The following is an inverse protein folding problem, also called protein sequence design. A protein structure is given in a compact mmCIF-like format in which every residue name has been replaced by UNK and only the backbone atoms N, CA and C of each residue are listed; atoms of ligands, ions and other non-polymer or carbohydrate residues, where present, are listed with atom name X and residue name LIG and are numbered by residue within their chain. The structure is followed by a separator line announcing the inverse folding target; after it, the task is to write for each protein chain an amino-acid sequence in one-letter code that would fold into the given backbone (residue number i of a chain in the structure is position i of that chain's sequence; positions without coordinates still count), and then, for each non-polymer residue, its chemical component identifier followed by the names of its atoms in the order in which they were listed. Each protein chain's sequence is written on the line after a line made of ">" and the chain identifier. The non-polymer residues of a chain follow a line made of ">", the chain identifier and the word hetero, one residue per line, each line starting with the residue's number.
data_IF_772138028718
#
_entry.id   IF_772138028718
#
_cell.length_a   1.000
_cell.length_b   1.000
_cell.length_c   1.000
_cell.angle_alpha   90.00
_cell.angle_beta   90.00
_cell.angle_gamma   90.00
#
_symmetry.space_group_name_H-M   'P 1'
#
loop_
_entity.id
_entity.type
_entity.pdbx_description
1 polymer ?
#
# COMPACT_ATOMS: atom_id res chain seq x y z
N UNK A 1 9.60 29.70 14.48
CA UNK A 1 9.78 28.28 13.98
C UNK A 1 9.25 27.16 15.69
N UNK A 2 8.12 26.28 15.06
CA UNK A 2 8.12 25.45 16.48
C UNK A 2 9.13 24.90 17.13
N UNK A 3 9.37 24.34 18.47
CA UNK A 3 10.01 23.83 19.11
C UNK A 3 10.53 22.46 18.51
N UNK A 4 11.76 22.03 18.27
CA UNK A 4 11.61 20.43 17.81
C UNK A 4 11.96 19.60 19.48
N UNK A 5 11.01 18.32 19.21
CA UNK A 5 10.13 17.44 20.57
C UNK A 5 11.88 16.69 20.68
N UNK A 6 11.82 16.42 21.71
CA UNK A 6 12.88 15.69 22.23
C UNK A 6 13.29 14.71 21.59
N UNK A 7 12.63 13.71 21.14
CA UNK A 7 12.61 13.02 19.65
C UNK A 7 13.24 13.27 18.47
N UNK A 8 12.41 14.31 18.12
CA UNK A 8 13.42 15.21 17.15
C UNK A 8 14.99 15.32 17.14
N UNK A 9 15.15 16.07 18.27
CA UNK A 9 16.30 16.36 18.78
C UNK A 9 17.37 15.26 18.72
N UNK A 10 16.99 14.09 19.20
CA UNK A 10 18.08 12.96 19.18
C UNK A 10 18.04 12.07 17.98
N UNK A 11 17.10 12.26 16.85
CA UNK A 11 17.54 12.01 15.67
C UNK A 11 18.06 13.07 14.82
N UNK A 12 17.99 14.70 15.06
CA UNK A 12 18.78 15.31 14.46
C UNK A 12 20.36 15.14 14.62
N UNK A 13 20.56 15.14 13.38
CA UNK A 13 22.62 14.62 13.71
C UNK A 13 22.96 13.00 12.86
N UNK A 14 21.93 12.54 13.56
CA UNK A 14 21.79 11.05 13.06
C UNK A 14 21.81 10.45 11.80
N UNK A 15 20.97 11.32 11.06
CA UNK A 15 20.01 11.35 9.25
C UNK A 15 20.28 12.81 8.94
N UNK A 16 21.48 12.99 7.71
CA UNK A 16 21.51 13.98 6.92
C UNK A 16 20.40 13.62 5.64
N UNK A 17 19.50 15.04 5.71
CA UNK A 17 18.24 14.45 4.66
C UNK A 17 18.85 15.29 3.27
N UNK A 18 19.85 15.15 2.84
CA UNK A 18 20.83 15.75 1.70
C UNK A 18 21.44 14.40 1.35
N UNK A 19 21.84 13.56 2.26
CA UNK A 19 22.71 12.45 1.72
C UNK A 19 21.90 11.24 1.08
N UNK A 20 22.14 10.76 -0.24
CA UNK A 20 21.76 9.56 -0.71
C UNK A 20 22.66 8.29 0.36
N UNK A 21 21.50 7.45 1.01
CA UNK A 21 22.05 5.96 1.24
C UNK A 21 22.03 5.18 0.85
N UNK A 22 22.48 4.04 0.75
CA UNK A 22 22.58 2.88 0.60
C UNK A 22 21.44 1.78 0.83
N UNK A 23 20.32 1.27 0.71
CA UNK A 23 19.51 0.09 1.14
C UNK A 23 19.67 -0.01 2.77
N UNK A 24 20.60 -0.90 2.68
CA UNK A 24 21.24 -1.61 3.91
C UNK A 24 21.37 -0.67 4.95
N UNK A 25 22.00 0.44 4.93
CA UNK A 25 22.67 1.38 5.61
C UNK A 25 21.39 2.27 5.82
N UNK A 26 20.30 2.50 5.21
CA UNK A 26 19.09 3.68 5.37
C UNK A 26 17.98 2.68 6.16
N UNK A 27 17.41 1.34 5.90
CA UNK A 27 17.10 -0.05 7.20
C UNK A 27 17.49 0.25 8.25
N UNK A 28 19.41 0.31 8.13
CA UNK A 28 19.49 0.18 10.09
C UNK A 28 19.24 1.61 10.13
N UNK A 29 19.30 2.58 9.90
CA UNK A 29 19.28 3.87 10.35
C UNK A 29 17.37 4.41 10.85
N UNK A 30 16.74 3.87 9.39
CA UNK A 30 15.39 3.78 9.85
C UNK A 30 14.69 2.93 11.81
N UNK A 31 15.42 1.30 11.53
CA UNK A 31 15.32 0.58 12.26
C UNK A 31 15.67 1.10 13.59
N UNK A 32 16.87 1.70 14.07
CA UNK A 32 17.27 2.71 15.06
C UNK A 32 16.32 3.42 15.40
N UNK A 33 15.81 4.26 14.33
CA UNK A 33 15.60 5.37 14.68
C UNK A 33 14.11 5.42 14.87
N UNK A 34 13.33 3.76 15.18
CA UNK A 34 12.25 3.32 15.55
C UNK A 34 12.26 3.09 16.86
N UNK A 35 11.80 4.28 17.41
CA UNK A 35 11.56 4.08 19.26
C UNK A 35 10.53 3.75 19.92
N UNK A 36 9.51 3.62 19.07
CA UNK A 36 7.54 3.66 19.41
C UNK A 36 7.51 1.92 20.01
N UNK A 37 7.05 1.64 21.03
CA UNK A 37 6.51 0.84 22.21
C UNK A 37 5.83 -0.70 21.25
N UNK A 38 5.33 -0.21 20.35
CA UNK A 38 4.70 -0.74 19.59
C UNK A 38 5.25 -1.30 17.91
N UNK A 39 5.78 -2.43 17.03
CA UNK A 39 6.48 -2.79 16.16
C UNK A 39 5.90 -2.26 14.97
N UNK A 40 6.41 -0.97 14.25
CA UNK A 40 6.40 -0.04 13.47
C UNK A 40 6.52 -0.66 12.25
N UNK A 41 5.70 -0.07 11.61
CA UNK A 41 5.86 0.15 9.83
C UNK A 41 6.76 0.58 9.67
N UNK A 42 6.97 -0.16 8.15
CA UNK A 42 8.32 0.32 7.39
C UNK A 42 7.63 0.86 6.04
N UNK A 43 7.61 2.14 5.85
CA UNK A 43 7.23 2.73 4.70
C UNK A 43 7.85 3.47 3.99
N UNK A 44 7.42 3.76 2.63
CA UNK A 44 8.16 3.70 1.65
C UNK A 44 7.22 5.24 0.77
N UNK A 45 7.91 6.50 0.62
CA UNK A 45 7.33 7.13 -0.53
C UNK A 45 8.15 7.49 -1.83
N UNK A 46 7.67 7.25 -2.51
CA UNK A 46 8.47 7.07 -4.25
C UNK A 46 7.79 8.75 -5.19
N UNK A 47 8.75 9.19 -5.12
CA UNK A 47 8.23 10.49 -6.39
C UNK A 47 8.55 9.61 -7.53
N UNK A 48 7.67 10.27 -7.96
CA UNK A 48 7.81 10.13 -9.88
C UNK A 48 7.52 11.12 -10.77
N UNK A 49 8.01 11.09 -11.98
CA UNK A 49 8.46 12.25 -12.53
C UNK A 49 6.77 12.34 -13.42
N UNK A 50 5.63 12.04 -13.03
CA UNK A 50 4.45 12.18 -13.81
C UNK A 50 3.68 13.51 -12.77
N UNK A 51 3.04 14.00 -14.02
CA UNK A 51 1.68 14.79 -13.52
C UNK A 51 0.39 14.49 -13.00
N UNK A 52 0.33 14.70 -11.89
CA UNK A 52 -0.95 13.44 -11.00
C UNK A 52 -2.29 14.76 -11.80
N UNK A 53 -2.10 15.83 -12.14
CA UNK A 53 -3.47 16.80 -12.45
C UNK A 53 -4.08 16.35 -13.91
N UNK A 54 -3.25 15.65 -14.85
CA UNK A 54 -3.34 14.99 -15.69
C UNK A 54 -4.32 13.17 -15.61
N UNK A 55 -4.97 13.19 -16.32
CA UNK A 55 -6.08 12.00 -15.98
C UNK A 55 -5.38 10.65 -16.21
N UNK A 56 -4.46 10.73 -17.69
CA UNK A 56 -3.45 10.06 -18.05
C UNK A 56 -2.13 9.55 -17.58
N UNK A 57 -2.07 10.04 -16.32
CA UNK A 57 -0.44 10.04 -15.83
C UNK A 57 -1.02 10.05 -14.59
N UNK A 58 -2.34 9.17 -14.10
CA UNK A 58 -2.37 8.75 -12.64
C UNK A 58 -2.11 7.52 -12.58
N UNK A 59 -0.89 6.91 -11.48
CA UNK A 59 -0.37 6.08 -11.53
C UNK A 59 -1.74 5.05 -10.33
N UNK A 60 -1.70 4.01 -11.00
CA UNK A 60 -2.46 3.48 -9.38
C UNK A 60 -2.80 1.96 -9.80
N UNK A 61 -2.41 1.27 -8.87
CA UNK A 61 -2.23 -0.29 -9.05
C UNK A 61 -2.34 -1.20 -7.75
N UNK A 62 -1.85 -2.19 -7.87
CA UNK A 62 -1.42 -3.11 -6.31
C UNK A 62 -0.36 -4.41 -7.04
N UNK A 63 0.41 -4.70 -5.89
CA UNK A 63 1.39 -5.20 -5.98
C UNK A 63 1.65 -6.41 -4.61
N UNK A 64 1.63 -7.59 -5.18
CA UNK A 64 1.66 -8.83 -3.98
C UNK A 64 3.07 -8.95 -3.63
N UNK A 65 3.23 -8.41 -2.09
CA UNK A 65 4.46 -8.50 -2.11
C UNK A 65 5.30 -9.79 -1.64
N UNK A 66 6.51 -9.90 -2.10
CA UNK A 66 6.69 -11.31 -1.87
C UNK A 66 7.03 -11.61 0.04
N UNK A 67 7.33 -11.37 0.27
CA UNK A 67 7.33 -11.44 1.78
C UNK A 67 5.99 -11.26 2.90
N UNK A 68 5.54 -10.46 2.29
CA UNK A 68 4.01 -9.96 2.92
C UNK A 68 4.41 -8.49 3.32
N UNK A 69 3.09 -8.05 3.93
CA UNK A 69 3.12 -6.54 4.64
C UNK A 69 3.88 -7.11 6.33
N UNK A 70 3.76 -8.15 6.68
CA UNK A 70 3.52 -8.73 8.19
C UNK A 70 2.30 -8.08 9.07
N UNK A 71 1.17 -8.04 8.39
CA UNK A 71 -0.22 -7.59 9.13
C UNK A 71 -1.21 -8.48 8.65
N UNK A 72 -2.07 -9.28 9.25
CA UNK A 72 -2.92 -10.14 8.52
C UNK A 72 -4.36 -8.75 8.35
N UNK A 73 -4.77 -8.46 7.20
CA UNK A 73 -5.64 -8.15 6.89
C UNK A 73 -7.24 -9.12 6.52
N UNK A 74 -8.39 -7.94 7.12
CA UNK A 74 -9.64 -8.76 7.52
C UNK A 74 -10.21 -7.92 5.60
N UNK A 75 -10.86 -9.22 4.89
CA UNK A 75 -11.09 -9.23 3.67
C UNK A 75 -12.89 -9.65 3.58
N UNK A 76 -13.74 -8.66 3.29
CA UNK A 76 -14.99 -8.31 2.95
C UNK A 76 -15.19 -8.76 1.38
N UNK A 77 -16.11 -10.11 0.98
CA UNK A 77 -16.66 -10.28 -0.01
C UNK A 77 -17.94 -9.62 -0.79
N UNK A 78 -17.83 -9.09 -1.89
CA UNK A 78 -19.72 -8.94 -2.24
C UNK A 78 -19.88 -10.07 -3.64
N UNK A 79 -20.46 -10.96 -3.03
CA UNK A 79 -20.20 -11.91 -4.21
C UNK A 79 -21.85 -12.63 -3.56
N UNK A 80 -22.08 -13.32 -4.40
CA UNK A 80 -23.89 -14.54 -4.82
C UNK A 80 -23.38 -15.38 -5.30
N UNK A 81 -23.85 -16.59 -4.96
CA UNK A 81 -23.88 -17.77 -5.40
C UNK A 81 -23.20 -18.33 -5.21
N UNK A 82 -22.44 -19.24 -6.39
CA UNK A 82 -21.23 -20.12 -6.24
C UNK A 82 -20.00 -19.39 -5.89
N UNK A 83 -20.04 -18.39 -6.51
CA UNK A 83 -18.61 -17.20 -6.18
C UNK A 83 -18.46 -17.08 -4.68
N UNK A 84 -19.50 -16.44 -3.88
CA UNK A 84 -19.35 -16.53 -2.24
C UNK A 84 -19.38 -17.89 -1.70
N UNK A 85 -19.20 -18.94 -1.81
CA UNK A 85 -18.84 -20.47 -1.70
C UNK A 85 -17.45 -20.31 -1.69
N UNK A 86 -16.82 -19.95 -3.26
CA UNK A 86 -15.52 -19.98 -3.03
C UNK A 86 -14.47 -18.49 -2.52
N UNK A 87 -15.39 -17.51 -2.48
CA UNK A 87 -14.67 -16.75 -1.11
C UNK A 87 -14.63 -16.85 0.23
N UNK A 88 -15.66 -18.19 0.71
CA UNK A 88 -15.15 -18.52 1.76
C UNK A 88 -14.25 -19.31 1.90
N UNK A 89 -14.17 -20.31 0.34
CA UNK A 89 -13.05 -21.59 0.90
C UNK A 89 -11.87 -21.26 0.77
N UNK A 90 -11.60 -19.74 0.02
CA UNK A 90 -10.55 -18.65 -0.05
C UNK A 90 -9.99 -18.38 1.46
N UNK A 91 -11.17 -18.33 2.38
CA UNK A 91 -10.86 -17.64 3.48
C UNK A 91 -11.08 -16.10 4.10
N UNK A 92 -12.07 -16.05 2.86
CA UNK A 92 -12.87 -14.44 3.29
C UNK A 92 -13.31 -14.59 4.96
N UNK A 93 -12.85 -13.11 5.05
CA UNK A 93 -13.70 -12.96 6.64
C UNK A 93 -15.29 -12.72 6.91
N UNK A 94 -15.41 -11.98 6.01
CA UNK A 94 -17.25 -11.49 5.81
C UNK A 94 -17.41 -11.85 3.90
N UNK A 95 -18.68 -12.57 3.91
CA UNK A 95 -18.97 -12.52 2.82
C UNK A 95 -20.34 -12.43 2.68
N UNK A 96 -21.34 -11.95 1.87
CA UNK A 96 -22.58 -10.89 1.90
C UNK A 96 -22.82 -10.37 0.32
N UNK A 97 -24.02 -9.97 0.42
CA UNK A 97 -24.87 -9.23 -0.38
C UNK A 97 -25.12 -7.53 0.31
N UNK A 98 -27.18 -7.77 -0.13
CA UNK A 98 -27.48 -6.78 0.61
C UNK A 98 -27.25 -6.69 2.06
N UNK A 99 -27.48 -8.03 3.01
CA UNK A 99 -27.18 -7.76 3.83
C UNK A 99 -25.91 -7.12 4.64
N UNK A 100 -24.78 -7.34 3.74
CA UNK A 100 -23.52 -6.85 3.71
C UNK A 100 -23.17 -5.12 3.33
N UNK A 101 -24.16 -5.00 2.24
CA UNK A 101 -24.93 -3.30 2.21
C UNK A 101 -25.08 -2.92 3.73
N UNK A 102 -26.04 -3.43 3.92
CA UNK A 102 -26.85 -2.88 5.21
C UNK A 102 -25.64 -2.79 6.27
N UNK A 103 -24.77 -3.54 6.91
CA UNK A 103 -24.15 -3.29 7.55
C UNK A 103 -23.00 -1.75 7.34
N UNK A 104 -22.50 -1.74 6.16
CA UNK A 104 -22.10 -0.75 5.68
C UNK A 104 -22.28 0.37 6.11
N UNK A 105 -23.90 0.60 5.83
CA UNK A 105 -24.65 1.80 5.53
C UNK A 105 -24.84 1.68 7.31
N UNK A 106 -25.15 0.61 8.00
CA UNK A 106 -24.99 1.23 9.40
C UNK A 106 -23.55 0.90 10.02
N UNK A 107 -22.68 1.26 9.37
CA UNK A 107 -21.47 1.83 9.80
C UNK A 107 -20.85 0.65 10.50
N UNK A 108 -21.01 -0.35 10.52
CA UNK A 108 -20.35 -1.85 10.73
C UNK A 108 -19.58 -2.31 9.93
N UNK A 109 -18.12 -1.97 10.05
CA UNK A 109 -16.90 -2.45 8.70
C UNK A 109 -15.92 -2.91 9.63
N UNK A 110 -16.24 -4.00 9.79
CA UNK A 110 -14.87 -4.77 10.69
C UNK A 110 -14.02 -5.23 9.66
N UNK A 111 -13.45 -4.65 8.11
CA UNK A 111 -12.79 -5.41 7.43
C UNK A 111 -11.82 -4.41 7.06
N UNK A 112 -10.85 -4.24 6.40
CA UNK A 112 -9.90 -3.80 6.07
C UNK A 112 -9.29 -3.74 4.34
N UNK A 113 -10.18 -4.60 3.29
CA UNK A 113 -9.96 -4.60 2.11
C UNK A 113 -12.01 -5.28 1.88
N UNK A 114 -11.89 -4.52 0.48
CA UNK A 114 -13.44 -4.94 0.13
C UNK A 114 -12.93 -5.59 -1.58
N UNK A 115 -13.61 -6.74 -1.55
CA UNK A 115 -13.47 -7.26 -3.01
C UNK A 115 -15.17 -7.60 -3.31
N UNK A 116 -15.01 -7.32 -4.62
CA UNK A 116 -16.28 -7.42 -5.19
C UNK A 116 -16.17 -7.87 -6.82
N UNK A 117 -17.31 -9.13 -6.74
CA UNK A 117 -17.66 -9.56 -8.07
C UNK A 117 -17.85 -8.18 -9.38
N UNK A 118 -18.01 -8.54 -10.65
CA UNK A 118 -18.43 -7.73 -11.34
C UNK A 118 -20.28 -7.13 -11.35
N UNK A 119 -20.55 -8.35 -11.04
CA UNK A 119 -22.06 -8.51 -11.17
C UNK A 119 -22.94 -7.68 -9.40
N UNK A 120 -21.98 -7.66 -8.92
CA UNK A 120 -22.37 -7.42 -7.52
C UNK A 120 -21.89 -5.79 -7.36
N UNK A 121 -21.27 -5.35 -8.20
CA UNK A 121 -21.09 -3.35 -8.36
C UNK A 121 -21.94 -2.78 -8.64
N UNK A 122 -23.02 -3.10 -8.94
CA UNK A 122 -24.44 -2.40 -8.50
C UNK A 122 -25.00 -2.11 -7.07
N UNK A 123 -24.96 -3.17 -6.39
CA UNK A 123 -24.90 -3.20 -5.00
C UNK A 123 -23.89 -1.92 -4.15
N UNK A 124 -22.75 -2.27 -4.38
CA UNK A 124 -21.59 -1.83 -4.15
C UNK A 124 -21.04 -0.39 -4.62
N UNK A 125 -21.58 -0.48 -5.66
CA UNK A 125 -22.06 1.71 -6.25
C UNK A 125 -22.38 2.25 -5.20
N UNK A 126 -23.95 1.80 -4.78
CA UNK A 126 -24.49 2.67 -3.77
C UNK A 126 -24.21 2.73 -2.56
N UNK A 127 -22.79 2.35 -2.30
CA UNK A 127 -22.23 2.99 -0.84
C UNK A 127 -20.72 2.90 -1.00
N UNK A 128 -20.38 3.77 -2.20
CA UNK A 128 -19.61 4.63 -3.03
C UNK A 128 -19.37 6.11 -1.71
N UNK A 129 -20.35 6.53 -1.52
CA UNK A 129 -20.56 7.57 -0.42
C UNK A 129 -19.88 6.86 0.71
N UNK A 130 -19.59 6.05 1.51
CA UNK A 130 -19.02 5.42 2.73
C UNK A 130 -17.79 5.19 2.20
N UNK A 131 -17.72 4.11 1.48
CA UNK A 131 -16.62 2.98 1.17
C UNK A 131 -15.28 4.60 0.35
N UNK A 132 -15.90 5.32 -0.34
CA UNK A 132 -14.80 6.44 -1.34
C UNK A 132 -14.23 6.70 0.09
N UNK A 133 -14.03 7.48 0.79
CA UNK A 133 -13.53 8.92 1.67
C UNK A 133 -12.32 7.62 2.73
N UNK A 134 -12.77 6.43 2.97
CA UNK A 134 -12.07 5.28 3.37
C UNK A 134 -11.36 4.64 2.79
N UNK A 135 -11.23 4.67 1.62
CA UNK A 135 -9.94 4.12 0.57
C UNK A 135 -10.63 2.42 0.30
N UNK A 136 -12.00 2.25 1.10
CA UNK A 136 -12.15 1.12 0.74
C UNK A 136 -13.22 0.71 -0.75
N UNK A 137 -13.32 1.16 -1.38
CA UNK A 137 -14.38 1.08 -2.58
C UNK A 137 -13.14 0.17 -3.78
N UNK A 138 -14.23 -0.93 -4.20
CA UNK A 138 -13.77 -1.86 -4.72
C UNK A 138 -13.03 -0.49 -6.05
N UNK A 139 -12.23 -1.44 -6.79
CA UNK A 139 -11.78 -0.97 -8.34
C UNK A 139 -10.94 -2.19 -9.17
N UNK A 140 -11.33 -2.48 -10.15
CA UNK A 140 -11.15 -2.68 -11.56
C UNK A 140 -9.47 -3.07 -11.79
N UNK A 141 -8.75 -1.34 -11.74
CA UNK A 141 -7.50 -1.45 -11.88
C UNK A 141 -6.46 -1.75 -10.61
N UNK A 142 -6.75 -2.05 -9.20
CA UNK A 142 -6.33 -2.33 -8.30
C UNK A 142 -6.19 -3.72 -8.15
N UNK A 143 -7.38 -4.86 -8.89
CA UNK A 143 -7.91 -5.92 -9.14
C UNK A 143 -9.04 -6.54 -7.60
N UNK A 144 -9.41 -5.72 -7.05
CA UNK A 144 -10.47 -5.56 -5.84
C UNK A 144 -11.80 -6.11 -6.42
N UNK A 145 -11.99 -5.33 -7.91
CA UNK A 145 -13.21 -6.02 -8.88
C UNK A 145 -12.39 -6.93 -9.66
N UNK A 146 -13.57 -8.46 -9.51
CA UNK A 146 -12.50 -9.35 -10.31
C UNK A 146 -13.90 -10.34 -10.93
N UNK A 147 -13.97 -11.47 -11.70
CA UNK A 147 -14.80 -12.53 -11.79
C UNK A 147 -13.86 -13.70 -10.66
N UNK A 148 -12.15 -14.02 -10.51
CA UNK A 148 -11.96 -14.96 -9.79
C UNK A 148 -11.72 -14.28 -8.37
N UNK A 149 -12.51 -14.17 -7.41
CA UNK A 149 -12.80 -13.84 -6.45
C UNK A 149 -11.89 -14.32 -5.10
N UNK A 150 -11.51 -15.89 -5.55
CA UNK A 150 -10.61 -16.81 -4.72
C UNK A 150 -9.31 -16.21 -5.13
N UNK A 151 -8.92 -16.21 -6.16
CA UNK A 151 -7.42 -15.43 -6.05
C UNK A 151 -7.21 -14.36 -5.55
N UNK A 152 -8.21 -13.22 -5.61
CA UNK A 152 -8.12 -11.82 -4.93
C UNK A 152 -8.31 -11.94 -3.89
N UNK A 153 -9.06 -12.62 -3.18
CA UNK A 153 -8.67 -12.83 -1.61
C UNK A 153 -7.34 -13.45 -1.22
N UNK A 154 -7.14 -14.56 -1.32
CA UNK A 154 -5.97 -14.96 -1.59
C UNK A 154 -4.39 -13.93 -1.61
N UNK A 155 -4.91 -13.24 -2.62
CA UNK A 155 -3.51 -12.08 -2.55
C UNK A 155 -3.45 -10.99 -1.63
N UNK A 156 -4.64 -10.56 -1.63
CA UNK A 156 -5.31 -9.84 -0.07
C UNK A 156 -4.55 -10.21 1.23
N UNK A 157 -4.37 -11.52 1.25
CA UNK A 157 -4.45 -12.04 2.58
C UNK A 157 -2.91 -12.14 2.59
N UNK A 158 -2.41 -12.48 1.69
CA UNK A 158 -0.85 -12.79 1.11
C UNK A 158 -0.06 -11.47 1.20
N UNK A 159 -0.74 -10.08 0.95
CA UNK A 159 0.23 -8.70 1.46
C UNK A 159 0.01 -7.86 0.14
N UNK A 160 -1.12 -8.04 -0.45
CA UNK A 160 -1.49 -7.03 -1.18
C UNK A 160 -1.08 -6.14 -1.01
N UNK A 161 -0.52 -4.61 -1.62
CA UNK A 161 -0.44 -3.64 -1.53
C UNK A 161 -0.86 -2.38 -2.69
N UNK A 162 -1.82 -1.68 -2.27
CA UNK A 162 -2.50 -1.12 -3.64
C UNK A 162 -1.66 0.28 -2.96
N UNK A 163 -1.18 1.37 -4.58
CA UNK A 163 -0.67 2.32 -4.49
C UNK A 163 -1.77 3.17 -5.40
N UNK A 164 -1.47 4.56 -5.05
CA UNK A 164 -1.95 5.60 -6.00
C UNK A 164 -1.15 6.81 -5.80
N UNK A 165 -0.69 7.52 -7.04
CA UNK A 165 -0.29 8.91 -7.18
C UNK A 165 -1.07 9.55 -6.51
N UNK A 166 -0.54 10.75 -5.31
CA UNK A 166 -0.75 11.76 -4.32
C UNK A 166 -0.45 12.79 -5.88
N UNK A 167 -1.27 14.36 -5.45
CA UNK A 167 -1.50 15.36 -6.01
C UNK A 167 0.32 15.94 -5.82
N UNK A 168 1.18 15.79 -5.76
CA UNK A 168 2.37 15.95 -5.60
C UNK A 168 3.16 14.90 -6.58
N UNK A 169 2.52 13.76 -6.93
CA UNK A 169 2.94 12.50 -7.64
C UNK A 169 4.37 11.72 -6.86
N UNK A 170 3.76 11.32 -5.87
CA UNK A 170 4.39 10.83 -4.91
C UNK A 170 3.11 9.76 -4.51
N UNK A 171 3.83 8.37 -4.24
CA UNK A 171 3.68 7.19 -3.86
C UNK A 171 3.48 6.48 -2.56
N UNK A 172 3.22 6.33 -2.06
CA UNK A 172 3.21 5.91 -0.36
C UNK A 172 2.65 4.23 -0.31
N UNK A 173 3.49 3.40 0.47
CA UNK A 173 2.97 2.02 0.65
C UNK A 173 4.05 1.69 1.35
N UNK A 174 3.18 0.49 2.44
CA UNK A 174 3.79 -0.49 3.41
C UNK A 174 5.01 -1.37 3.16
N UNK A 175 6.22 -1.61 3.25
CA UNK A 175 6.93 -2.50 2.67
C UNK A 175 7.07 -3.91 3.70
N UNK A 176 6.68 -3.43 5.08
CA UNK A 176 6.79 -4.43 6.02
C UNK A 176 6.75 -3.84 7.20
N UNK A 177 7.14 -4.66 8.23
CA UNK A 177 7.81 -4.50 9.67
C UNK A 177 8.74 -4.13 9.91
N UNK A 178 9.16 -3.45 11.37
CA UNK A 178 10.58 -2.87 11.74
C UNK A 178 11.39 -4.73 11.57
N UNK A 179 10.34 -5.46 12.56
CA UNK A 179 10.99 -6.87 12.45
C UNK A 179 11.77 -7.95 11.43
N UNK A 180 10.95 -6.91 10.41
CA UNK A 180 11.66 -7.96 9.31
C UNK A 180 12.71 -7.99 8.90
N UNK A 181 13.80 -8.80 8.28
CA UNK A 181 15.21 -8.66 7.63
C UNK A 181 15.25 -7.42 6.09
N UNK A 182 16.38 -7.01 6.56
CA UNK A 182 16.91 -6.43 5.59
C UNK A 182 16.53 -6.28 4.39
N UNK A 183 17.02 -7.81 4.35
CA UNK A 183 16.64 -8.53 2.63
C UNK A 183 15.51 -9.00 2.21
N UNK A 184 14.41 -9.04 2.93
CA UNK A 184 13.04 -8.95 3.24
C UNK A 184 12.23 -7.65 2.74
N UNK A 185 12.89 -6.62 3.48
CA UNK A 185 12.26 -5.40 3.10
C UNK A 185 12.83 -4.88 1.62
N UNK A 186 14.51 -5.86 0.90
CA UNK A 186 14.63 -5.49 0.22
C UNK A 186 14.11 -5.64 -1.14
N UNK A 187 13.83 -7.52 -0.79
CA UNK A 187 12.73 -8.12 -1.69
C UNK A 187 11.44 -7.43 -2.03
N UNK A 188 10.89 -6.75 -1.40
CA UNK A 188 9.41 -6.14 -1.66
C UNK A 188 9.41 -4.84 -1.75
N UNK A 189 10.41 -4.13 -1.55
CA UNK A 189 10.50 -2.57 -1.97
C UNK A 189 10.67 -2.84 -3.61
N UNK A 190 11.73 -3.84 -4.09
CA UNK A 190 11.83 -3.91 -5.24
C UNK A 190 11.17 -4.87 -5.98
N UNK A 191 10.19 -5.47 -5.46
CA UNK A 191 8.86 -5.88 -6.43
C UNK A 191 8.00 -4.54 -6.30
N UNK A 192 7.98 -3.79 -5.79
CA UNK A 192 6.63 -2.55 -5.48
C UNK A 192 7.42 -1.33 -6.45
N UNK A 193 9.07 -1.76 -7.43
CA UNK A 193 9.45 -0.55 -7.88
C UNK A 193 9.61 -1.20 -8.90
N UNK A 194 9.71 -2.43 -9.50
CA UNK A 194 9.13 -2.92 -10.78
C UNK A 194 7.92 -3.16 -11.32
N UNK A 195 7.23 -2.72 -10.12
CA UNK A 195 5.06 -2.76 -10.54
C UNK A 195 4.94 -1.32 -10.65
N UNK A 196 5.87 -0.80 -10.28
CA UNK A 196 5.99 0.79 -10.78
C UNK A 196 6.14 1.04 -11.81
N UNK A 197 7.21 0.47 -12.51
CA UNK A 197 7.78 0.59 -13.59
C UNK A 197 7.29 0.22 -14.80
N UNK A 198 6.23 -1.08 -14.74
CA UNK A 198 5.48 -1.54 -15.19
C UNK A 198 4.62 -0.96 -15.66
N UNK A 199 3.88 0.25 -14.58
CA UNK A 199 2.68 0.86 -14.43
C UNK A 199 2.66 1.95 -14.76
N UNK A 200 4.28 2.37 -15.77
CA UNK A 200 4.66 3.73 -16.09
C UNK A 200 3.79 4.35 -17.34
N UNK A 201 3.24 5.36 -17.25
CA UNK A 201 2.49 5.67 -18.65
C UNK A 201 3.33 5.96 -19.24
N UNK A 202 2.85 6.12 -20.77
CA UNK A 202 3.63 6.34 -22.39
C UNK A 202 3.66 7.92 -22.05
N UNK A 203 2.82 8.50 -22.12
CA UNK A 203 3.05 10.15 -21.58
C UNK A 203 3.50 10.61 -20.85
N UNK A 204 4.90 9.54 -20.03
CA UNK A 204 5.39 10.12 -19.12
C UNK A 204 7.07 10.19 -19.72
N UNK A 205 7.40 11.28 -19.71
CA UNK A 205 8.92 11.58 -20.04
C UNK A 205 9.60 12.11 -19.78
N UNK A 206 11.17 11.71 -19.79
CA UNK A 206 12.25 11.96 -18.55
C UNK A 206 12.22 10.76 -17.36
N UNK A 207 13.01 10.91 -16.55
CA UNK A 207 13.08 10.30 -15.19
C UNK A 207 11.48 9.40 -14.35
N UNK A 208 11.33 8.40 -14.50
CA UNK A 208 9.96 7.78 -13.99
C UNK A 208 10.42 8.16 -12.72
N UNK A 209 11.15 7.21 -11.82
CA UNK A 209 11.68 7.47 -10.63
C UNK A 209 12.66 8.27 -10.16
N UNK A 210 11.86 9.32 -9.79
CA UNK A 210 13.24 10.70 -8.91
C UNK A 210 13.74 10.79 -8.00
N UNK A 211 12.94 10.07 -6.55
CA UNK A 211 13.19 9.97 -5.29
C UNK A 211 12.53 8.89 -4.61
N UNK A 212 13.44 7.79 -3.83
CA UNK A 212 13.04 7.09 -3.08
C UNK A 212 13.26 7.33 -1.57
N UNK A 213 12.60 7.73 -0.25
CA UNK A 213 13.02 7.57 0.50
C UNK A 213 11.50 6.62 1.55
N UNK A 214 12.57 6.05 2.67
CA UNK A 214 12.12 4.72 3.81
C UNK A 214 12.04 5.33 4.66
N UNK A 215 10.89 5.01 5.80
CA UNK A 215 10.47 5.90 7.01
C UNK A 215 9.93 4.44 7.73
N UNK A 216 10.25 4.95 9.13
CA UNK A 216 9.18 3.97 10.12
C UNK A 216 8.10 5.17 10.71
N UNK A 217 7.07 4.58 11.11
CA UNK A 217 5.47 5.27 11.78
C UNK A 217 6.14 6.20 12.03
N UNK A 218 6.69 6.11 13.00
CA UNK A 218 6.97 7.40 14.41
C UNK A 218 8.40 7.74 13.93
N UNK A 219 9.22 7.55 12.95
CA UNK A 219 10.62 7.51 12.49
C UNK A 219 10.89 9.17 11.69
N UNK A 220 12.15 9.38 11.53
CA UNK A 220 12.45 10.28 10.06
C UNK A 220 12.45 8.89 8.53
N UNK A 221 12.61 10.21 8.13
CA UNK A 221 12.66 9.65 6.57
C UNK A 221 14.35 9.90 5.91
N UNK A 222 14.55 8.93 5.25
CA UNK A 222 15.81 8.54 4.99
C UNK A 222 15.73 8.62 3.32
N UNK A 223 16.96 8.96 2.71
CA UNK A 223 16.61 8.87 1.13
C UNK A 223 17.71 7.47 0.56
N UNK A 224 16.81 6.70 0.18
CA UNK A 224 17.43 5.67 -0.05
C UNK A 224 18.45 5.50 -1.91
N UNK A 225 19.39 5.61 -2.06
CA UNK A 225 19.85 5.36 -3.49
C UNK A 225 19.32 4.31 -4.52
N UNK A 226 18.57 4.53 -5.53
CA UNK A 226 17.94 3.36 -6.30
C UNK A 226 18.40 2.46 -6.86
N UNK A 227 20.03 2.98 -7.48
CA UNK A 227 20.69 1.81 -8.20
C UNK A 227 21.60 1.06 -6.94
N UNK A 228 21.18 0.72 -5.05
CA UNK A 228 21.61 0.03 -4.49
C UNK A 228 20.25 -0.81 -4.24
N UNK A 229 19.12 -0.75 -5.00
CA UNK A 229 18.21 -1.71 -4.64
C UNK A 229 18.05 -2.73 -6.01
N UNK A 230 18.53 -2.07 -6.92
CA UNK A 230 18.60 -3.21 -8.30
C UNK A 230 19.68 -4.84 -8.54
N UNK A 231 20.56 -4.19 -7.33
CA UNK A 231 22.10 -4.83 -7.10
C UNK A 231 21.59 -5.61 -5.92
#
# INVERSE_FOLDING_TARGET
>A
MAKLTKKQKALQGKVDSTKLYAFADAVALVKEAATAKFDESIDVAVQLGVDAKKSDQVVRGAVVLPNGTGKTKRVAVFAQGAKAEEAKAAGADVVGMEDLAERVKAGDMPFDVVIASPDTMRVVGTLGQILGPRGLMPNPKVGTVTPDVATAVKNAKAGQVQFRVDKAGIIHGTIGLRSFDSDKLKGNLAALLEALNKSKPASSKGVYLRKVAVSSTMGVGVRVDVGSITQ
#
